data_IF_886477269210
#
_entry.id   IF_886477269210
#
_cell.length_a   1.000
_cell.length_b   1.000
_cell.length_c   1.000
_cell.angle_alpha   90.00
_cell.angle_beta   90.00
_cell.angle_gamma   90.00
#
_symmetry.space_group_name_H-M   'P 1'
#
loop_
_entity.id
_entity.type
_entity.pdbx_description
1 polymer ?
#
# COMPACT_ATOMS: atom_id res chain seq x y z
N UNK A 1 6.71 12.28 3.92
CA UNK A 1 6.64 10.96 3.95
C UNK A 1 5.19 10.24 4.28
N UNK A 2 4.51 10.25 3.30
CA UNK A 2 3.65 9.67 3.33
C UNK A 2 3.77 7.92 3.34
N UNK A 3 3.40 7.20 4.16
CA UNK A 3 3.49 5.83 4.35
C UNK A 3 2.16 5.48 3.58
N UNK A 4 2.48 4.90 2.61
CA UNK A 4 1.55 4.08 1.75
C UNK A 4 1.40 2.65 2.17
N UNK A 5 0.09 2.84 3.15
CA UNK A 5 -0.33 1.24 4.01
C UNK A 5 -1.04 0.82 2.86
N UNK A 6 -0.14 -0.57 2.06
CA UNK A 6 -0.57 -1.65 1.53
C UNK A 6 -1.69 -2.37 2.42
N UNK A 7 -2.89 -1.85 1.54
CA UNK A 7 -4.02 -2.81 2.12
C UNK A 7 -4.36 -4.08 1.87
N UNK A 8 -3.65 -5.02 2.55
CA UNK A 8 -3.67 -6.29 3.19
C UNK A 8 -4.44 -6.39 3.95
N UNK A 9 -5.94 -6.88 3.75
CA UNK A 9 -7.36 -7.73 3.73
C UNK A 9 -6.76 -9.38 4.33
N UNK A 10 -6.83 -9.48 5.35
CA UNK A 10 -6.40 -11.07 5.51
C UNK A 10 -8.01 -11.51 5.14
N UNK A 11 -8.06 -11.86 4.04
CA UNK A 11 -9.63 -12.53 3.40
C UNK A 11 -9.94 -14.01 3.51
N UNK A 12 -9.85 -14.06 5.13
CA UNK A 12 -10.78 -15.06 5.95
C UNK A 12 -11.36 -15.97 4.92
N UNK A 13 -11.40 -17.08 4.32
CA UNK A 13 -11.70 -17.92 3.53
C UNK A 13 -13.80 -18.28 4.08
N UNK A 14 -14.28 -17.25 3.45
CA UNK A 14 -15.26 -17.69 3.62
C UNK A 14 -16.05 -17.61 2.59
N UNK A 15 -16.09 -19.49 1.82
CA UNK A 15 -16.56 -19.28 0.70
C UNK A 15 -18.01 -18.09 0.54
N UNK A 16 -18.27 -17.37 -0.43
CA UNK A 16 -19.64 -16.55 -0.67
C UNK A 16 -20.26 -17.80 -1.40
N UNK A 17 -21.05 -17.95 -1.39
CA UNK A 17 -21.79 -18.20 -2.41
C UNK A 17 -22.88 -16.61 -2.85
N UNK A 18 -22.64 -16.17 -3.56
CA UNK A 18 -23.30 -15.22 -3.97
C UNK A 18 -24.57 -15.57 -4.45
N UNK A 19 -25.64 -15.18 -3.41
CA UNK A 19 -27.34 -14.99 -4.26
C UNK A 19 -28.12 -14.27 -3.25
N UNK A 20 -28.19 -13.30 -4.05
CA UNK A 20 -29.82 -12.37 -3.38
C UNK A 20 -30.35 -12.30 -1.95
N UNK A 21 -30.94 -11.15 -1.95
CA UNK A 21 -31.76 -10.59 -1.13
C UNK A 21 -31.47 -9.66 0.26
N UNK A 22 -31.57 -8.62 0.16
CA UNK A 22 -30.97 -7.15 1.53
C UNK A 22 -32.16 -7.64 2.39
N UNK A 23 -33.56 -8.20 2.24
CA UNK A 23 -34.61 -8.58 2.89
C UNK A 23 -34.37 -10.29 3.67
N UNK A 24 -33.57 -11.04 3.07
CA UNK A 24 -33.40 -11.78 4.22
C UNK A 24 -32.15 -11.63 4.64
N UNK A 25 -31.24 -10.82 4.52
CA UNK A 25 -30.07 -10.58 5.22
C UNK A 25 -30.58 -9.61 6.72
N UNK A 26 -31.46 -8.76 6.26
CA UNK A 26 -31.90 -7.99 7.67
C UNK A 26 -32.66 -8.74 8.05
N UNK A 27 -33.50 -10.18 7.97
CA UNK A 27 -34.04 -11.18 9.17
C UNK A 27 -33.36 -11.56 9.76
N UNK A 28 -31.95 -12.05 9.55
CA UNK A 28 -31.12 -13.03 9.75
C UNK A 28 -30.44 -12.68 10.82
N UNK A 29 -30.23 -11.53 11.21
CA UNK A 29 -29.66 -10.28 12.18
C UNK A 29 -30.40 -10.10 13.10
N UNK A 30 -32.09 -9.50 13.00
CA UNK A 30 -33.02 -9.64 13.74
C UNK A 30 -33.34 -10.72 14.62
N UNK A 31 -33.16 -12.11 13.76
CA UNK A 31 -33.53 -13.19 14.37
C UNK A 31 -32.54 -13.13 15.65
N UNK A 32 -31.16 -13.13 14.87
CA UNK A 32 -30.03 -13.82 15.82
C UNK A 32 -30.03 -13.28 16.89
N UNK A 33 -29.97 -11.34 17.17
CA UNK A 33 -30.16 -10.47 18.14
C UNK A 33 -31.60 -10.78 18.96
N UNK A 34 -32.27 -11.06 18.77
CA UNK A 34 -33.60 -11.82 19.42
C UNK A 34 -33.15 -12.95 20.26
N UNK A 35 -32.29 -13.89 19.73
CA UNK A 35 -32.04 -14.96 20.41
C UNK A 35 -30.93 -14.92 21.82
N UNK A 36 -30.00 -13.99 21.10
CA UNK A 36 -29.03 -13.38 22.14
C UNK A 36 -29.84 -12.42 23.25
N UNK A 37 -30.75 -11.70 22.96
CA UNK A 37 -31.38 -11.14 24.57
C UNK A 37 -32.36 -12.38 24.99
N UNK A 38 -32.71 -13.37 24.29
CA UNK A 38 -33.02 -14.60 25.14
C UNK A 38 -32.30 -15.51 25.90
N UNK A 39 -31.37 -15.62 25.50
CA UNK A 39 -29.52 -16.02 26.49
C UNK A 39 -28.56 -15.41 26.26
N UNK A 40 -28.23 -13.98 26.70
CA UNK A 40 -27.17 -13.21 26.66
C UNK A 40 -25.67 -13.57 26.73
N UNK A 41 -25.78 -14.92 28.02
CA UNK A 41 -24.50 -15.50 28.10
C UNK A 41 -24.17 -16.39 26.90
N UNK A 42 -25.05 -16.69 26.30
CA UNK A 42 -24.61 -17.68 25.06
C UNK A 42 -23.35 -17.31 23.50
N UNK A 43 -22.05 -16.98 24.24
CA UNK A 43 -21.02 -16.85 23.62
C UNK A 43 -20.84 -17.53 22.01
N UNK A 44 -21.53 -18.88 21.46
CA UNK A 44 -21.68 -19.34 20.35
C UNK A 44 -22.60 -18.43 19.63
N UNK A 45 -23.83 -17.99 20.38
CA UNK A 45 -24.81 -16.59 19.66
C UNK A 45 -24.36 -15.69 19.04
N UNK A 46 -23.48 -14.91 20.15
CA UNK A 46 -22.94 -13.82 20.42
C UNK A 46 -21.64 -14.17 19.35
N UNK A 47 -20.61 -14.82 19.11
CA UNK A 47 -20.10 -15.02 17.98
C UNK A 47 -20.68 -15.34 16.38
N UNK A 48 -21.47 -15.83 16.29
CA UNK A 48 -22.16 -15.92 15.36
C UNK A 48 -22.94 -14.30 14.64
N UNK A 49 -22.97 -13.80 15.38
CA UNK A 49 -23.30 -12.19 15.34
C UNK A 49 -22.06 -11.41 14.90
N UNK A 50 -20.86 -11.55 15.62
CA UNK A 50 -19.55 -11.27 14.92
C UNK A 50 -18.62 -11.89 14.10
N UNK A 51 -19.33 -12.77 13.34
CA UNK A 51 -18.95 -13.90 11.98
C UNK A 51 -19.55 -12.97 10.99
N UNK A 52 -21.05 -12.51 11.33
CA UNK A 52 -21.86 -11.46 10.56
C UNK A 52 -21.64 -10.37 10.56
N UNK A 53 -21.01 -9.88 11.21
CA UNK A 53 -21.04 -8.33 11.19
C UNK A 53 -18.93 -8.21 10.63
N UNK A 54 -18.20 -9.31 10.53
CA UNK A 54 -16.99 -9.48 10.14
C UNK A 54 -17.40 -9.17 8.58
N UNK A 55 -17.90 -10.21 8.40
CA UNK A 55 -18.27 -10.29 6.95
C UNK A 55 -18.92 -8.93 5.91
N UNK A 56 -19.65 -7.84 7.16
CA UNK A 56 -19.97 -6.96 6.46
C UNK A 56 -18.88 -5.58 6.62
N UNK A 57 -17.51 -6.34 6.73
CA UNK A 57 -16.51 -5.08 7.83
C UNK A 57 -17.17 -4.37 8.85
N UNK A 58 -18.26 -4.55 9.54
CA UNK A 58 -18.62 -3.67 10.51
C UNK A 58 -17.66 -4.02 11.93
N UNK A 59 -16.68 -3.96 11.72
CA UNK A 59 -15.25 -4.15 12.66
C UNK A 59 -16.18 -3.47 14.33
N UNK A 60 -16.16 -2.27 14.36
CA UNK A 60 -17.38 -1.85 15.74
C UNK A 60 -18.49 -2.20 16.17
N UNK A 61 -19.38 -3.04 15.75
CA UNK A 61 -20.18 -4.00 16.25
C UNK A 61 -20.19 -4.89 16.54
N UNK A 62 -18.86 -6.00 15.11
CA UNK A 62 -18.26 -7.00 16.20
C UNK A 62 -17.18 -6.77 16.93
N UNK A 63 -16.81 -5.90 17.91
CA UNK A 63 -15.86 -5.14 19.01
C UNK A 63 -16.66 -5.24 20.33
N UNK A 64 -17.99 -4.86 19.82
CA UNK A 64 -18.82 -4.28 20.80
C UNK A 64 -19.14 -5.63 21.80
N UNK A 65 -19.71 -6.95 20.23
CA UNK A 65 -20.37 -8.15 21.13
C UNK A 65 -18.53 -9.14 21.65
N UNK A 66 -17.43 -9.07 20.94
CA UNK A 66 -16.26 -9.78 21.41
C UNK A 66 -16.04 -9.12 22.69
N UNK A 67 -16.29 -7.97 22.99
CA UNK A 67 -16.39 -7.17 24.55
C UNK A 67 -17.69 -7.75 25.95
N UNK A 68 -18.58 -8.43 25.15
CA UNK A 68 -19.49 -9.25 25.73
C UNK A 68 -19.02 -10.70 26.15
N UNK A 69 -18.69 -11.00 24.90
CA UNK A 69 -18.25 -12.67 25.17
C UNK A 69 -16.69 -12.64 25.92
N UNK A 70 -15.82 -11.51 25.71
CA UNK A 70 -14.99 -11.58 26.72
C UNK A 70 -15.21 -11.64 28.31
N UNK A 71 -15.93 -10.24 28.68
CA UNK A 71 -16.61 -10.38 29.51
C UNK A 71 -16.90 -11.74 30.76
N UNK A 72 -17.88 -12.55 29.77
CA UNK A 72 -18.36 -14.08 30.23
C UNK A 72 -17.50 -15.19 29.81
N UNK A 73 -16.66 -15.12 29.22
CA UNK A 73 -15.37 -15.92 29.65
C UNK A 73 -13.86 -15.36 28.52
N UNK A 74 -13.11 -14.70 29.79
CA UNK A 74 -11.98 -13.88 29.88
C UNK A 74 -10.91 -14.49 28.36
N UNK A 75 -11.07 -15.93 28.70
CA UNK A 75 -10.01 -17.23 28.23
C UNK A 75 -10.58 -17.77 27.11
N UNK A 76 -11.40 -17.06 26.69
CA UNK A 76 -11.80 -17.79 24.88
C UNK A 76 -10.84 -17.04 23.99
N UNK A 77 -10.08 -18.13 23.83
CA UNK A 77 -9.02 -18.01 22.31
C UNK A 77 -9.64 -17.45 20.89
N UNK A 78 -11.06 -17.41 20.56
CA UNK A 78 -11.20 -17.03 19.41
C UNK A 78 -11.79 -15.76 19.68
N UNK A 79 -12.70 -15.57 20.95
CA UNK A 79 -12.89 -14.24 20.94
C UNK A 79 -11.55 -13.05 21.23
N UNK A 80 -10.67 -13.45 21.57
CA UNK A 80 -9.25 -12.90 21.98
C UNK A 80 -8.56 -12.23 20.35
N UNK A 81 -8.68 -13.57 19.84
CA UNK A 81 -7.98 -13.38 18.46
C UNK A 81 -8.98 -12.51 17.59
N UNK A 82 -10.23 -12.87 17.54
CA UNK A 82 -11.44 -11.68 16.70
C UNK A 82 -11.52 -10.63 17.07
N UNK A 83 -10.98 -10.20 18.64
CA UNK A 83 -11.12 -8.89 19.18
C UNK A 83 -9.68 -8.12 18.76
N UNK A 84 -8.27 -8.95 18.65
CA UNK A 84 -7.53 -8.55 17.69
C UNK A 84 -7.57 -7.80 16.98
N UNK A 85 -7.87 -8.69 15.50
CA UNK A 85 -8.28 -8.46 14.20
C UNK A 85 -9.17 -7.32 14.39
N UNK A 86 -10.36 -7.16 15.29
CA UNK A 86 -11.01 -5.75 14.91
C UNK A 86 -10.24 -4.61 15.40
N UNK A 87 -9.65 -5.02 15.95
CA UNK A 87 -8.85 -3.42 17.02
C UNK A 87 -7.80 -3.13 15.99
N UNK A 88 -6.94 -3.85 15.35
CA UNK A 88 -5.97 -3.83 14.36
C UNK A 88 -6.70 -3.08 12.86
N UNK A 89 -7.67 -4.10 12.48
CA UNK A 89 -8.31 -3.45 11.13
C UNK A 89 -8.90 -1.79 11.51
N UNK A 90 -9.34 -1.68 12.84
CA UNK A 90 -10.15 -0.19 12.89
C UNK A 90 -8.76 1.22 13.21
N UNK A 91 -7.38 0.28 13.67
CA UNK A 91 -6.40 0.95 13.88
C UNK A 91 -5.77 1.52 12.11
N UNK A 92 -6.08 0.50 11.03
CA UNK A 92 -5.37 0.92 10.32
C UNK A 92 -6.20 2.57 9.42
N UNK A 93 -7.37 2.71 9.71
CA UNK A 93 -8.11 3.59 9.45
C UNK A 93 -8.43 4.91 9.81
N UNK A 94 -8.04 5.01 11.46
CA UNK A 94 -8.59 5.36 11.87
C UNK A 94 -7.35 6.30 13.44
N UNK A 95 -6.82 7.05 12.56
CA UNK A 95 -5.59 7.52 13.36
C UNK A 95 -5.70 8.43 14.97
N UNK A 96 -7.01 8.80 15.18
CA UNK A 96 -7.71 8.70 16.41
C UNK A 96 -7.70 8.05 17.66
N UNK A 97 -7.61 6.67 16.95
CA UNK A 97 -7.32 5.27 18.00
C UNK A 97 -6.49 4.87 18.10
N UNK A 98 -5.60 5.50 17.96
CA UNK A 98 -4.18 4.80 17.98
C UNK A 98 -3.90 3.83 19.13
N UNK A 99 -4.96 3.98 20.17
CA UNK A 99 -4.56 2.79 21.61
C UNK A 99 -4.99 1.58 20.92
N UNK A 100 -5.94 1.37 19.78
CA UNK A 100 -6.35 0.19 19.70
C UNK A 100 -5.42 -0.54 19.16
N UNK A 101 -4.27 0.09 18.45
CA UNK A 101 -2.85 -0.94 18.30
C UNK A 101 -2.14 -1.62 19.34
N UNK A 102 -2.32 -1.10 20.62
CA UNK A 102 -2.28 -1.46 22.04
C UNK A 102 -2.81 -2.58 22.25
N UNK A 103 -4.28 -2.39 22.39
CA UNK A 103 -5.23 -3.12 22.16
C UNK A 103 -5.35 -5.02 21.74
N UNK A 104 -5.38 -4.86 20.45
CA UNK A 104 -4.68 -5.61 19.28
C UNK A 104 -3.58 -6.32 19.56
N UNK A 105 -2.68 -5.79 20.17
CA UNK A 105 -1.12 -6.25 20.59
C UNK A 105 -1.82 -7.17 22.25
N UNK A 106 -2.33 -6.57 22.80
CA UNK A 106 -2.93 -7.41 24.13
C UNK A 106 -3.67 -9.00 23.94
N UNK A 107 -4.78 -8.36 23.24
CA UNK A 107 -5.78 -9.26 22.79
C UNK A 107 -5.00 -10.77 21.64
N UNK A 108 -4.04 -10.28 20.68
CA UNK A 108 -3.49 -11.31 20.08
C UNK A 108 -2.63 -11.98 21.05
N UNK A 109 -1.86 -11.61 22.13
CA UNK A 109 -0.74 -12.30 22.82
C UNK A 109 -1.67 -13.17 23.77
N UNK A 110 -2.80 -12.40 24.52
CA UNK A 110 -3.54 -13.28 25.22
C UNK A 110 -4.39 -15.21 23.96
N UNK A 111 -4.62 -14.58 23.33
CA UNK A 111 -5.18 -15.80 22.30
C UNK A 111 -4.32 -16.78 22.22
N UNK A 112 -2.48 -16.46 21.48
CA UNK A 112 -1.27 -17.55 21.55
C UNK A 112 -1.21 -17.90 23.03
N UNK A 113 -1.07 -17.66 24.06
CA UNK A 113 -1.32 -17.85 25.22
C UNK A 113 -2.34 -19.15 25.58
N UNK A 114 -3.47 -18.90 25.41
CA UNK A 114 -4.30 -19.73 25.70
C UNK A 114 -4.50 -20.66 24.31
N UNK A 115 -4.05 -20.83 23.11
CA UNK A 115 -4.18 -21.24 22.08
C UNK A 115 -2.95 -21.46 21.13
N UNK A 116 -1.55 -21.62 21.96
CA UNK A 116 -0.80 -22.05 20.76
C UNK A 116 -0.43 -22.32 19.42
N UNK A 117 -1.41 -23.53 19.58
CA UNK A 117 -1.31 -24.18 17.86
C UNK A 117 -2.32 -23.36 17.04
N UNK A 118 -2.80 -22.41 17.32
CA UNK A 118 -3.51 -21.39 16.16
C UNK A 118 -2.61 -20.59 15.34
N UNK A 119 -2.50 -20.75 14.26
CA UNK A 119 -1.54 -20.28 13.13
C UNK A 119 -2.10 -19.41 12.79
N UNK A 120 -3.14 -19.11 12.85
CA UNK A 120 -3.90 -17.45 12.10
C UNK A 120 -3.45 -16.36 13.60
N UNK A 121 -3.31 -16.75 14.54
CA UNK A 121 -2.72 -16.19 15.69
C UNK A 121 -1.59 -15.51 15.41
N UNK A 122 -0.61 -16.31 15.25
CA UNK A 122 0.54 -16.01 14.63
C UNK A 122 0.75 -15.23 13.56
N UNK A 123 -0.02 -15.56 12.99
CA UNK A 123 -0.04 -14.63 11.34
C UNK A 123 -0.70 -13.28 11.87
N UNK A 124 -1.43 -12.76 12.24
CA UNK A 124 -1.64 -11.78 12.98
C UNK A 124 -1.00 -11.43 13.61
N UNK A 125 -0.12 -12.03 14.37
CA UNK A 125 0.74 -11.42 15.53
C UNK A 125 1.98 -10.68 14.69
N UNK A 126 1.75 -11.35 13.58
CA UNK A 126 3.60 -10.85 12.63
C UNK A 126 2.66 -9.48 11.96
N UNK A 127 1.46 -9.86 10.99
CA UNK A 127 0.96 -8.73 10.95
C UNK A 127 1.21 -7.46 11.70
N UNK A 128 0.56 -7.25 12.73
CA UNK A 128 0.49 -6.35 13.74
C UNK A 128 2.19 -5.69 13.84
N UNK A 129 3.14 -6.99 13.86
CA UNK A 129 4.47 -6.31 14.29
C UNK A 129 4.89 -6.35 12.82
N UNK A 130 4.74 -6.33 11.65
CA UNK A 130 4.58 -5.47 10.02
C UNK A 130 4.36 -4.15 10.80
N UNK A 131 3.20 -3.65 10.61
CA UNK A 131 2.31 -2.49 11.12
C UNK A 131 3.18 -1.72 11.83
N UNK A 132 4.09 -2.31 13.27
CA UNK A 132 4.79 -1.02 13.79
C UNK A 132 6.10 -1.43 13.79
N UNK A 133 6.75 -1.90 12.41
CA UNK A 133 7.98 -1.65 12.07
C UNK A 133 9.34 -2.65 12.54
N UNK A 134 8.67 -3.83 13.62
CA UNK A 134 9.21 -4.92 14.23
C UNK A 134 9.59 -5.83 13.52
N UNK A 135 9.89 -5.67 12.24
CA UNK A 135 10.50 -7.13 11.54
C UNK A 135 10.68 -8.13 12.23
N UNK A 136 11.75 -7.93 13.07
CA UNK A 136 12.78 -9.25 13.48
C UNK A 136 10.94 -10.53 14.40
N UNK A 137 10.54 -9.46 14.64
CA UNK A 137 9.28 -10.45 15.41
C UNK A 137 8.11 -11.09 14.62
N UNK A 138 7.94 -10.06 13.89
CA UNK A 138 7.46 -10.69 12.65
C UNK A 138 7.52 -11.96 11.91
N UNK A 139 8.83 -12.01 11.20
CA UNK A 139 9.38 -13.30 10.96
C UNK A 139 9.23 -14.30 11.83
N UNK A 140 9.51 -14.41 13.43
CA UNK A 140 9.52 -14.93 14.49
C UNK A 140 8.06 -15.16 14.54
N UNK A 141 7.11 -14.63 14.34
CA UNK A 141 5.84 -14.98 13.95
C UNK A 141 5.36 -15.94 12.83
N UNK A 142 5.33 -15.65 12.26
CA UNK A 142 5.31 -16.28 10.64
C UNK A 142 5.99 -17.35 10.50
N UNK A 143 7.44 -17.98 11.03
CA UNK A 143 7.92 -18.65 10.94
C UNK A 143 7.49 -19.97 12.60
N UNK A 144 6.66 -19.36 13.33
CA UNK A 144 5.62 -20.01 13.97
C UNK A 144 4.20 -20.83 13.61
N UNK A 145 3.79 -19.75 12.38
CA UNK A 145 2.81 -19.94 11.60
C UNK A 145 2.69 -20.66 10.60
N UNK A 146 4.16 -20.56 9.62
CA UNK A 146 4.35 -22.00 8.82
C UNK A 146 4.85 -22.68 9.24
N UNK A 147 4.84 -22.77 10.71
CA UNK A 147 5.31 -24.28 11.64
C UNK A 147 4.58 -25.19 10.96
N UNK A 148 2.99 -24.29 11.21
CA UNK A 148 1.53 -25.01 11.72
C UNK A 148 1.11 -25.68 10.48
N UNK A 149 0.95 -24.47 9.35
CA UNK A 149 0.07 -24.46 8.56
C UNK A 149 1.24 -23.90 7.64
N UNK A 150 2.21 -24.36 5.90
CA UNK A 150 2.86 -24.23 5.46
C UNK A 150 2.65 -23.34 4.25
N UNK A 151 1.16 -23.77 3.36
CA UNK A 151 0.47 -23.48 2.70
C UNK A 151 -0.12 -21.99 2.41
N UNK A 152 0.34 -21.21 3.04
CA UNK A 152 0.08 -19.47 3.22
C UNK A 152 0.41 -18.23 2.28
N UNK A 153 0.32 -18.49 1.42
CA UNK A 153 1.45 -17.37 0.32
C UNK A 153 0.92 -15.99 1.09
N UNK A 154 0.58 -15.57 1.09
CA UNK A 154 0.65 -14.13 1.68
C UNK A 154 1.28 -13.90 2.98
N UNK A 155 1.85 -15.35 3.93
CA UNK A 155 2.72 -14.99 5.10
C UNK A 155 3.74 -15.48 4.32
N UNK A 156 4.31 -15.78 3.83
CA UNK A 156 5.44 -16.15 2.94
C UNK A 156 5.78 -14.40 2.24
N UNK A 157 4.88 -14.07 1.49
CA UNK A 157 5.15 -12.53 1.06
C UNK A 157 5.29 -11.41 2.07
N UNK A 158 5.00 -11.39 2.92
CA UNK A 158 4.91 -10.65 4.47
C UNK A 158 5.85 -10.55 5.34
N UNK A 159 6.47 -11.91 5.26
CA UNK A 159 7.95 -12.71 5.87
C UNK A 159 9.24 -11.89 4.72
N UNK A 160 8.41 -11.90 3.67
CA UNK A 160 9.67 -11.58 2.17
C UNK A 160 9.80 -9.89 2.81
N UNK A 161 8.62 -9.41 2.76
CA UNK A 161 8.71 -8.13 3.31
C UNK A 161 9.54 -7.58 4.26
N UNK A 162 9.40 -8.26 5.34
CA UNK A 162 9.93 -7.75 6.40
C UNK A 162 11.34 -8.05 6.45
N UNK A 163 12.10 -9.43 5.56
CA UNK A 163 13.69 -9.17 5.08
C UNK A 163 14.09 -8.17 4.67
N UNK A 164 13.36 -7.77 3.32
CA UNK A 164 13.66 -6.76 2.80
C UNK A 164 13.91 -5.71 3.45
N UNK A 165 12.83 -5.10 4.71
CA UNK A 165 13.29 -4.06 5.18
C UNK A 165 14.50 -4.61 6.12
N UNK A 166 15.02 -5.33 6.46
CA UNK A 166 16.00 -5.68 7.21
C UNK A 166 17.50 -5.73 6.30
N UNK A 167 17.11 -5.24 5.50
CA UNK A 167 17.97 -5.42 3.72
C UNK A 167 18.68 -6.91 3.80
N UNK A 168 18.14 -7.98 4.03
CA UNK A 168 18.05 -9.45 3.81
C UNK A 168 17.42 -10.05 2.66
N UNK A 169 17.94 -8.89 1.60
CA UNK A 169 17.48 -9.35 0.30
C UNK A 169 17.88 -11.34 -0.24
N UNK A 170 18.58 -11.78 -0.09
CA UNK A 170 18.39 -13.43 -0.89
C UNK A 170 16.92 -14.09 0.57
N UNK A 171 16.84 -13.99 1.56
CA UNK A 171 15.98 -13.91 2.17
C UNK A 171 14.57 -13.89 1.76
N UNK A 172 14.97 -12.77 1.53
CA UNK A 172 13.51 -11.75 1.27
C UNK A 172 13.08 -12.58 -0.38
N UNK A 173 13.85 -12.61 -1.31
CA UNK A 173 13.90 -13.54 -2.90
C UNK A 173 12.96 -15.22 -2.30
N UNK A 174 13.51 -15.54 -1.82
CA UNK A 174 13.75 -17.49 -0.98
C UNK A 174 11.70 -16.89 -0.80
N UNK A 175 11.56 -16.19 0.19
CA UNK A 175 9.62 -15.98 1.16
C UNK A 175 9.32 -15.67 -0.77
N UNK A 176 9.12 -14.71 -1.39
CA UNK A 176 8.55 -14.17 -2.64
C UNK A 176 8.26 -15.15 -3.59
N UNK A 177 9.39 -16.36 -3.82
CA UNK A 177 9.35 -17.18 -4.50
C UNK A 177 8.49 -18.26 -3.95
N UNK A 178 8.86 -18.48 -2.48
CA UNK A 178 7.67 -19.26 -1.74
C UNK A 178 6.34 -19.24 -2.14
N UNK A 179 5.66 -17.74 -1.84
CA UNK A 179 4.49 -17.21 -2.06
C UNK A 179 4.30 -17.97 -3.49
N UNK A 180 4.89 -17.46 -4.40
CA UNK A 180 4.29 -17.38 -6.25
C UNK A 180 4.24 -19.24 -6.18
N UNK A 181 5.52 -20.11 -5.54
CA UNK A 181 5.10 -21.51 -5.69
C UNK A 181 3.53 -21.85 -5.37
N UNK A 182 3.01 -21.63 -4.01
CA UNK A 182 1.80 -21.62 -3.33
C UNK A 182 0.71 -21.00 -4.81
N UNK A 183 0.80 -19.71 -4.96
CA UNK A 183 0.28 -19.00 -5.59
C UNK A 183 0.78 -18.39 -6.51
N UNK A 184 0.99 -18.67 -8.18
CA UNK A 184 1.33 -18.13 -9.09
C UNK A 184 0.48 -16.80 -9.84
N UNK A 185 -0.72 -16.34 -9.22
CA UNK A 185 -1.49 -15.17 -9.61
C UNK A 185 -1.37 -14.41 -8.56
N UNK A 186 -0.57 -14.61 -7.64
CA UNK A 186 -0.64 -13.41 -6.88
C UNK A 186 0.42 -12.20 -7.22
N UNK A 187 0.09 -10.97 -7.30
CA UNK A 187 0.64 -9.63 -8.24
C UNK A 187 2.07 -9.92 -7.36
N UNK A 188 2.12 -9.18 -6.05
CA UNK A 188 2.43 -8.72 -5.35
C UNK A 188 4.03 -9.07 -5.17
N UNK A 189 4.54 -10.20 -4.68
CA UNK A 189 5.51 -10.80 -4.81
C UNK A 189 6.58 -10.62 -6.24
N UNK A 190 5.36 -10.72 -7.29
CA UNK A 190 6.31 -10.04 -8.43
C UNK A 190 7.19 -8.83 -8.47
N UNK A 191 5.98 -8.00 -8.03
CA UNK A 191 6.83 -6.64 -7.55
C UNK A 191 7.95 -6.43 -6.78
N UNK A 192 7.56 -7.35 -6.07
CA UNK A 192 8.91 -6.70 -4.55
C UNK A 192 9.86 -7.88 -5.44
N UNK A 193 10.03 -8.84 -5.96
CA UNK A 193 11.18 -9.49 -6.69
C UNK A 193 11.82 -8.71 -7.83
N UNK A 194 10.85 -7.56 -8.20
CA UNK A 194 11.63 -6.92 -9.21
C UNK A 194 12.01 -5.55 -8.99
N UNK A 195 11.45 -4.91 -7.67
CA UNK A 195 12.32 -4.05 -6.69
C UNK A 195 13.05 -4.41 -6.25
N UNK A 196 13.46 -6.04 -5.49
CA UNK A 196 14.79 -6.14 -5.15
C UNK A 196 15.81 -6.42 -6.10
N UNK A 197 15.80 -7.21 -7.38
CA UNK A 197 16.55 -7.30 -8.23
C UNK A 197 17.24 -5.88 -9.02
N UNK A 198 15.95 -4.88 -9.34
CA UNK A 198 16.69 -3.74 -9.12
C UNK A 198 17.31 -3.29 -8.68
N UNK A 199 17.53 -2.53 -7.30
CA UNK A 199 17.92 -2.49 -6.05
C UNK A 199 19.92 -3.37 -6.03
N UNK A 200 19.58 -4.39 -6.72
CA UNK A 200 21.17 -5.32 -6.75
C UNK A 200 21.58 -5.10 -8.57
N UNK A 201 20.78 -4.13 -9.07
CA UNK A 201 21.39 -3.78 -11.03
C UNK A 201 20.75 -5.01 -11.61
N UNK A 202 20.39 -6.05 -11.33
CA UNK A 202 20.33 -7.27 -11.72
C UNK A 202 18.85 -7.12 -13.35
N UNK A 203 19.12 -7.55 -14.42
CA UNK A 203 18.07 -7.55 -15.03
C UNK A 203 17.29 -8.50 -15.35
N UNK A 204 16.86 -9.45 -14.56
CA UNK A 204 15.64 -10.07 -13.96
C UNK A 204 15.33 -8.93 -13.09
N UNK A 205 14.82 -8.29 -12.90
CA UNK A 205 14.08 -6.72 -12.48
C UNK A 205 13.19 -6.58 -13.51
N UNK A 206 13.36 -6.66 -14.75
CA UNK A 206 12.77 -6.33 -16.02
C UNK A 206 11.54 -7.61 -15.98
N UNK A 207 12.10 -8.68 -16.36
CA UNK A 207 11.57 -10.03 -15.97
C UNK A 207 9.80 -9.95 -14.97
N UNK A 208 10.41 -10.14 -14.31
CA UNK A 208 9.59 -9.90 -12.98
C UNK A 208 8.63 -8.71 -12.59
N UNK A 209 8.47 -7.60 -13.55
CA UNK A 209 7.81 -6.97 -13.63
C UNK A 209 6.89 -6.92 -14.67
N UNK A 210 7.57 -7.54 -16.34
CA UNK A 210 6.94 -8.48 -17.12
C UNK A 210 5.72 -9.47 -17.02
N UNK A 211 6.19 -10.22 -15.98
CA UNK A 211 5.51 -11.25 -15.08
C UNK A 211 3.99 -10.86 -14.50
N UNK A 212 4.39 -9.86 -13.68
CA UNK A 212 2.74 -9.23 -12.83
C UNK A 212 2.18 -8.81 -13.93
N UNK A 213 2.71 -7.98 -15.33
CA UNK A 213 1.99 -7.45 -16.19
C UNK A 213 1.19 -8.45 -16.87
N UNK A 214 1.25 -10.02 -17.47
CA UNK A 214 0.84 -11.18 -17.94
C UNK A 214 0.12 -11.48 -17.24
N UNK A 215 -0.26 -11.14 -15.64
CA UNK A 215 -1.59 -11.51 -14.82
C UNK A 215 -2.14 -10.47 -14.67
N UNK A 216 -1.97 -9.01 -14.42
CA UNK A 216 -2.41 -8.19 -14.61
C UNK A 216 -2.10 -6.92 -15.56
N UNK A 217 -2.33 -6.96 -16.92
CA UNK A 217 -1.81 -6.21 -17.84
C UNK A 217 -2.20 -4.47 -17.24
N UNK A 218 -3.38 -4.55 -16.70
CA UNK A 218 -3.76 -3.17 -16.03
C UNK A 218 -2.99 -2.38 -15.08
N UNK A 219 -2.46 -2.99 -14.24
CA UNK A 219 -1.42 -3.11 -12.89
C UNK A 219 -0.76 -1.63 -13.16
N UNK A 220 -1.09 -0.61 -12.60
CA UNK A 220 -0.96 0.84 -12.50
C UNK A 220 0.28 0.79 -12.00
N UNK A 221 0.98 -0.11 -10.67
CA UNK A 221 1.55 -0.17 -9.76
C UNK A 221 3.06 -0.93 -10.70
N UNK A 222 2.47 -1.68 -11.12
CA UNK A 222 3.60 -2.64 -12.24
C UNK A 222 4.60 -1.74 -13.46
N UNK A 223 3.49 -1.15 -13.99
CA UNK A 223 3.42 -0.08 -15.27
C UNK A 223 4.72 0.72 -14.72
N UNK A 224 3.92 1.56 -13.33
CA UNK A 224 5.01 2.80 -13.25
C UNK A 224 6.33 2.29 -12.71
N UNK A 225 6.44 0.97 -12.07
CA UNK A 225 7.75 0.76 -11.45
C UNK A 225 8.70 0.36 -12.93
N UNK A 226 8.06 -0.14 -13.81
CA UNK A 226 8.65 -1.20 -14.85
C UNK A 226 8.93 0.63 -15.49
N UNK A 227 8.35 1.25 -15.70
CA UNK A 227 8.62 2.46 -16.74
C UNK A 227 9.88 3.52 -15.41
N UNK A 228 9.93 3.24 -14.60
CA UNK A 228 10.69 3.77 -13.53
C UNK A 228 12.41 3.26 -13.96
N UNK A 229 12.10 1.94 -14.21
CA UNK A 229 12.89 1.06 -14.37
C UNK A 229 13.77 1.09 -15.39
N UNK A 230 13.01 1.52 -16.93
CA UNK A 230 13.32 2.08 -18.41
C UNK A 230 14.52 2.99 -18.41
N UNK A 231 13.39 4.29 -17.22
CA UNK A 231 14.04 5.31 -17.46
C UNK A 231 15.31 5.56 -16.65
N UNK A 232 15.49 4.95 -15.50
CA UNK A 232 16.72 4.67 -14.68
C UNK A 232 18.08 4.07 -15.02
N UNK A 233 17.44 3.04 -16.33
CA UNK A 233 18.56 2.48 -17.34
C UNK A 233 18.66 3.46 -18.72
N UNK A 234 18.06 4.39 -18.83
CA UNK A 234 17.86 5.65 -19.97
C UNK A 234 17.80 4.94 -21.09
N UNK A 235 16.93 3.44 -21.19
CA UNK A 235 15.96 2.85 -22.40
C UNK A 235 14.77 3.81 -22.46
N UNK A 236 14.77 5.07 -22.52
CA UNK A 236 13.83 6.07 -23.34
C UNK A 236 12.59 6.23 -23.25
N UNK A 237 12.47 5.48 -24.79
CA UNK A 237 11.68 5.06 -25.86
C UNK A 237 10.56 3.85 -25.05
N UNK A 238 11.55 2.74 -24.26
CA UNK A 238 10.47 1.81 -23.12
C UNK A 238 9.79 2.43 -22.31
N UNK A 239 10.35 3.54 -21.49
CA UNK A 239 10.06 4.38 -20.70
C UNK A 239 8.81 4.84 -21.07
N UNK A 240 9.03 5.29 -21.93
CA UNK A 240 7.56 6.31 -22.61
C UNK A 240 6.52 5.60 -22.93
N UNK A 241 6.81 4.50 -23.60
CA UNK A 241 5.70 3.80 -24.15
C UNK A 241 4.95 2.80 -22.77
N UNK A 242 5.56 2.76 -21.91
CA UNK A 242 5.28 2.35 -20.52
C UNK A 242 4.35 3.38 -19.94
N UNK A 243 5.21 4.39 -19.54
CA UNK A 243 4.38 5.70 -19.18
C UNK A 243 2.84 5.92 -19.33
N UNK A 244 2.86 5.91 -21.19
CA UNK A 244 1.96 6.13 -22.01
C UNK A 244 0.68 4.80 -22.31
N UNK A 245 1.01 3.81 -21.70
CA UNK A 245 0.06 2.36 -21.17
C UNK A 245 -0.41 2.22 -20.31
N UNK A 246 0.29 3.13 -19.30
CA UNK A 246 0.02 3.48 -17.87
C UNK A 246 -1.23 4.66 -17.63
N UNK A 247 -1.05 5.71 -18.34
CA UNK A 247 -2.28 6.78 -19.01
C UNK A 247 -3.15 6.36 -19.20
N UNK A 248 -3.05 5.25 -19.68
CA UNK A 248 -4.12 5.05 -20.82
C UNK A 248 -5.53 4.46 -19.87
N UNK A 249 -4.47 3.62 -18.44
CA UNK A 249 -5.38 3.51 -17.04
C UNK A 249 -5.71 4.45 -16.40
N UNK A 250 -4.87 5.52 -15.76
CA UNK A 250 -4.80 6.62 -14.62
C UNK A 250 -4.56 7.48 -15.84
N UNK A 251 -5.18 7.90 -16.45
CA UNK A 251 -4.92 9.96 -17.31
C UNK A 251 -4.53 10.62 -16.54
N UNK A 252 -5.18 10.47 -15.29
CA UNK A 252 -4.71 11.89 -14.47
C UNK A 252 -3.56 11.46 -13.23
N UNK A 253 -2.35 10.68 -13.50
CA UNK A 253 -1.01 10.29 -13.22
C UNK A 253 -0.60 11.24 -12.96
N UNK A 254 -0.25 12.47 -12.31
CA UNK A 254 0.65 13.30 -11.93
C UNK A 254 2.12 12.45 -12.14
N UNK A 255 2.80 11.89 -11.81
CA UNK A 255 3.80 11.38 -11.37
C UNK A 255 4.49 10.89 -12.94
N UNK A 256 3.21 10.41 -13.55
CA UNK A 256 3.62 9.72 -15.03
C UNK A 256 4.08 10.68 -16.07
N UNK A 257 3.13 12.02 -15.78
CA UNK A 257 3.23 13.54 -16.40
C UNK A 257 4.61 13.85 -16.86
N UNK A 258 4.70 13.75 -15.01
CA UNK A 258 5.67 14.47 -14.71
C UNK A 258 7.42 13.86 -15.28
N UNK A 259 7.59 12.60 -14.85
CA UNK A 259 8.38 11.72 -15.56
C UNK A 259 8.38 11.17 -17.16
N UNK A 260 7.54 11.56 -17.84
CA UNK A 260 7.42 11.78 -19.69
C UNK A 260 7.48 12.98 -19.87
N UNK A 261 7.72 14.68 -18.59
CA UNK A 261 8.27 15.37 -19.15
C UNK A 261 9.51 15.87 -18.73
N UNK A 262 10.10 15.10 -17.71
CA UNK A 262 11.12 14.69 -17.12
C UNK A 262 12.14 14.40 -18.82
N UNK A 263 11.91 13.09 -19.40
CA UNK A 263 12.33 12.36 -20.42
C UNK A 263 12.84 13.23 -21.00
N UNK A 264 11.72 14.07 -21.90
CA UNK A 264 11.78 14.96 -22.88
C UNK A 264 12.47 15.84 -22.31
N UNK A 265 12.76 16.61 -21.46
CA UNK A 265 13.56 17.64 -21.41
C UNK A 265 14.85 16.92 -21.24
N UNK A 266 15.59 15.92 -20.74
CA UNK A 266 16.38 15.07 -21.06
C UNK A 266 16.92 15.00 -21.83
N UNK A 267 15.65 14.75 -23.69
CA UNK A 267 16.03 14.51 -24.65
C UNK A 267 16.21 16.04 -24.87
N UNK A 268 16.52 17.10 -24.68
CA UNK A 268 16.42 18.69 -24.93
C UNK A 268 14.96 18.86 -25.77
N UNK A 269 13.93 18.32 -25.85
CA UNK A 269 12.54 18.75 -25.94
C UNK A 269 11.87 18.95 -25.25
N UNK A 270 12.38 20.64 -24.70
CA UNK A 270 11.65 21.66 -23.57
C UNK A 270 10.32 21.67 -24.10
N UNK A 271 9.96 22.39 -25.27
CA UNK A 271 8.63 22.45 -25.63
C UNK A 271 7.51 21.24 -25.92
N UNK A 272 7.77 19.99 -25.75
CA UNK A 272 7.13 18.89 -25.52
C UNK A 272 6.78 19.12 -24.11
N UNK A 273 8.25 18.91 -23.62
CA UNK A 273 8.23 18.84 -21.80
C UNK A 273 7.65 19.76 -21.30
N UNK A 274 7.19 20.95 -21.79
CA UNK A 274 6.76 22.10 -20.91
C UNK A 274 5.00 21.51 -20.75
N UNK A 275 4.45 20.73 -22.21
CA UNK A 275 3.11 20.47 -22.20
C UNK A 275 3.13 19.13 -21.04
N UNK A 276 3.74 18.38 -20.75
CA UNK A 276 3.51 17.02 -19.61
C UNK A 276 3.80 17.72 -18.58
N UNK A 277 4.66 19.00 -18.10
CA UNK A 277 4.62 19.26 -16.98
C UNK A 277 3.57 19.73 -16.52
N UNK A 278 2.77 20.73 -17.61
CA UNK A 278 1.87 21.15 -17.83
C UNK A 278 0.32 20.16 -17.44
N UNK A 279 -0.07 19.04 -17.66
CA UNK A 279 -0.41 17.72 -17.44
C UNK A 279 -0.63 17.36 -16.04
N UNK A 280 0.57 17.32 -15.66
CA UNK A 280 0.94 17.66 -14.18
C UNK A 280 0.55 17.85 -13.44
N UNK A 281 0.63 18.98 -14.00
CA UNK A 281 0.09 20.52 -12.52
C UNK A 281 -1.26 20.37 -12.60
N UNK A 282 -1.90 20.05 -13.91
CA UNK A 282 -3.31 20.16 -13.89
C UNK A 282 -4.17 18.83 -13.45
N UNK A 283 -3.07 17.60 -13.19
CA UNK A 283 -3.43 16.29 -12.38
C UNK A 283 -3.02 16.99 -10.77
N UNK A 284 -1.89 17.67 -10.60
CA UNK A 284 -1.77 17.89 -8.98
C UNK A 284 -1.68 18.99 -9.07
N UNK A 285 -2.20 20.30 -8.37
CA UNK A 285 -1.62 21.73 -8.56
C UNK A 285 -0.94 22.14 -7.48
N UNK A 286 -0.70 21.17 -6.72
CA UNK A 286 0.61 21.32 -5.46
C UNK A 286 1.76 20.69 -5.89
N UNK A 287 1.72 20.21 -6.90
CA UNK A 287 2.94 19.15 -7.20
C UNK A 287 4.19 20.37 -7.65
N UNK A 288 4.74 21.21 -6.77
CA UNK A 288 5.66 22.32 -7.20
C UNK A 288 6.94 21.67 -7.76
N UNK A 289 7.34 20.49 -7.85
CA UNK A 289 8.72 20.22 -8.43
C UNK A 289 8.07 20.01 -10.12
N UNK A 290 6.90 20.06 -10.74
CA UNK A 290 6.51 20.23 -11.91
C UNK A 290 6.85 21.75 -12.11
N UNK A 291 6.12 22.39 -11.50
CA UNK A 291 6.16 24.23 -11.72
C UNK A 291 7.77 24.88 -12.01
N UNK A 292 8.56 23.77 -10.84
CA UNK A 292 9.85 24.24 -11.10
C UNK A 292 10.77 24.16 -12.54
N UNK A 293 10.41 22.12 -12.98
CA UNK A 293 10.65 21.89 -14.37
C UNK A 293 9.99 22.23 -15.61
N UNK A 294 8.92 22.71 -15.12
CA UNK A 294 8.54 23.73 -16.45
C UNK A 294 8.86 24.96 -16.87
N UNK A 295 9.35 25.91 -15.66
CA UNK A 295 10.19 27.00 -15.12
C UNK A 295 11.26 26.44 -15.96
N UNK A 296 12.55 25.66 -15.36
CA UNK A 296 13.42 25.35 -16.45
C UNK A 296 13.52 25.55 -17.68
N UNK A 297 12.34 24.77 -18.11
CA UNK A 297 11.83 24.64 -20.07
C UNK A 297 11.49 25.79 -20.38
N UNK A 298 11.01 26.86 -19.41
CA UNK A 298 10.79 27.86 -20.36
C UNK A 298 11.92 28.97 -20.38
N UNK A 299 12.48 28.83 -19.22
CA UNK A 299 13.98 29.77 -19.17
C UNK A 299 14.98 29.47 -20.26
N UNK A 300 15.27 27.86 -20.79
CA UNK A 300 15.59 27.73 -22.08
C UNK A 300 14.95 28.02 -22.92
N UNK A 301 13.78 27.93 -23.01
CA UNK A 301 13.03 28.29 -24.51
C UNK A 301 13.26 30.14 -24.81
N UNK A 302 13.38 30.69 -23.73
CA UNK A 302 13.73 32.20 -23.54
C UNK A 302 12.52 32.78 -23.14
N UNK A 303 11.43 32.00 -22.35
CA UNK A 303 10.12 32.50 -21.95
C UNK A 303 10.27 32.76 -20.72
N UNK A 304 11.34 34.39 -20.17
CA UNK A 304 11.43 34.33 -19.44
C UNK A 304 10.25 34.73 -18.47
N UNK A 305 9.90 35.29 -18.52
CA UNK A 305 8.21 36.05 -17.66
C UNK A 305 7.64 34.57 -17.49
N UNK A 306 7.27 33.87 -18.08
CA UNK A 306 6.52 31.93 -17.48
C UNK A 306 7.31 31.57 -16.62
N UNK A 307 8.78 31.43 -16.87
CA UNK A 307 10.04 31.01 -15.91
C UNK A 307 10.06 31.37 -14.77
N UNK A 308 9.51 32.79 -14.31
CA UNK A 308 9.84 33.66 -13.06
C UNK A 308 8.04 33.28 -12.25
N UNK A 309 6.87 33.17 -13.61
CA UNK A 309 5.97 32.89 -12.52
C UNK A 309 5.99 31.15 -12.35
N UNK A 310 6.24 30.40 -12.91
CA UNK A 310 6.34 29.00 -12.40
C UNK A 310 7.31 28.86 -10.81
N UNK A 311 9.07 29.37 -11.27
CA UNK A 311 9.56 29.19 -10.36
C UNK A 311 8.99 29.94 -8.80
N UNK A 312 8.47 30.94 -8.83
CA UNK A 312 7.46 31.78 -7.80
C UNK A 312 5.98 30.58 -7.13
N UNK A 313 5.62 30.34 -7.72
CA UNK A 313 4.67 29.52 -7.93
C UNK A 313 5.38 28.27 -7.05
N UNK A 314 6.26 27.30 -7.37
CA UNK A 314 6.75 26.14 -6.65
C UNK A 314 7.22 26.49 -5.35
N UNK A 315 7.82 27.67 -5.35
CA UNK A 315 8.07 28.39 -3.89
C UNK A 315 7.17 28.68 -2.87
N UNK A 316 5.98 29.25 -3.65
CA UNK A 316 4.59 29.32 -2.94
C UNK A 316 3.83 27.90 -2.68
N UNK A 317 3.85 27.09 -2.88
CA UNK A 317 3.90 25.89 -2.56
C UNK A 317 4.70 25.37 -1.56
N UNK A 318 6.06 25.20 -1.88
CA UNK A 318 6.96 24.91 -1.13
C UNK A 318 8.15 25.81 -0.95
N UNK A 319 7.59 26.56 0.48
CA UNK A 319 8.90 27.56 0.79
C UNK A 319 10.66 27.09 1.02
N UNK A 320 10.69 25.89 1.24
CA UNK A 320 11.56 25.26 1.48
C UNK A 320 12.58 25.04 0.38
N UNK A 321 11.78 25.18 -1.21
CA UNK A 321 12.21 24.33 -2.27
C UNK A 321 13.43 25.07 -2.71
N UNK A 322 14.70 24.75 -2.31
CA UNK A 322 15.74 25.69 -2.44
C UNK A 322 15.99 25.86 -3.84
N UNK A 323 16.40 24.69 -4.30
CA UNK A 323 16.56 24.68 -6.38
C UNK A 323 15.58 26.13 -7.12
N UNK A 324 14.43 25.91 -7.18
CA UNK A 324 13.05 27.23 -7.21
C UNK A 324 13.97 28.65 -6.82
N UNK A 325 14.23 28.50 -5.34
CA UNK A 325 15.00 30.03 -4.30
C UNK A 325 15.87 29.96 -5.59
N UNK A 326 17.23 29.65 -5.63
CA UNK A 326 18.31 29.67 -6.46
C UNK A 326 18.13 30.23 -7.83
N UNK A 327 17.09 29.43 -8.87
CA UNK A 327 16.90 29.43 -10.26
C UNK A 327 16.42 30.97 -10.22
N UNK A 328 15.42 31.20 -9.54
CA UNK A 328 14.60 32.60 -9.41
C UNK A 328 15.54 33.83 -9.52
N UNK A 329 16.32 33.68 -8.01
CA UNK A 329 17.30 34.58 -8.07
C UNK A 329 18.40 34.59 -8.56
N UNK A 330 18.71 33.49 -9.91
CA UNK A 330 19.72 33.61 -10.83
C UNK A 330 18.92 34.48 -12.16
N UNK A 331 18.14 33.68 -12.37
CA UNK A 331 17.05 34.84 -13.25
C UNK A 331 16.67 35.69 -13.67
N UNK A 332 16.50 36.68 -12.13
CA UNK A 332 17.01 38.05 -11.84
C UNK A 332 18.06 38.74 -11.80
N UNK A 333 19.51 37.89 -11.24
CA UNK A 333 20.56 38.59 -12.21
C UNK A 333 20.43 38.97 -13.19
N UNK A 334 20.56 37.63 -14.38
CA UNK A 334 20.57 37.78 -15.39
C UNK A 334 19.68 39.06 -15.96
N UNK A 335 18.92 39.09 -15.72
CA UNK A 335 17.64 40.26 -16.49
C UNK A 335 18.25 41.74 -15.74
N UNK A 336 18.98 41.63 -14.69
CA UNK A 336 19.54 42.75 -14.23
C UNK A 336 20.86 43.29 -15.08
N UNK A 337 21.39 42.72 -15.89
CA UNK A 337 22.65 42.52 -16.64
C UNK A 337 22.31 42.87 -18.05
N UNK A 338 21.16 43.13 -18.44
CA UNK A 338 21.01 43.22 -19.41
C UNK A 338 19.63 44.30 -19.72
N UNK A 339 19.57 44.92 -18.91
CA UNK A 339 18.75 46.46 -18.49
C UNK A 339 19.90 47.98 -18.42
#
# INVERSE_FOLDING_TARGET
MRLIFFLFSLSLFFSCQTNNDSKTVKSDIVLLSEKINQNPNDVNLILNRVDYNLNLKKYESALFDLNQCLSIDSLNSRCNFLAAFCYFEISKYDQTKSEYGKFALDCIKNSIEIDPDNFLAFSLYGEINIAYGRYKQAIDSFNKSLSKEYNQYKIHHLMGYAFKKLRQDDEAINCFQNSLNINPEYIEPYIELALVYQGMNDALAETYYLNALKIDSSNVISLYNLALYYQSNFLYNKALETYNLLLAFDAFNANTHYNIGFIHMELDLHDIAVNNFADAIYSNPSFFESYYARGICFETLGNIAQAEVDYKRAIEINPEYNFAIDALDNLNKNNLKYK
#
